data_IF_252340024369
#
_entry.id   IF_252340024369
#
_cell.length_a   1.000
_cell.length_b   1.000
_cell.length_c   1.000
_cell.angle_alpha   90.00
_cell.angle_beta   90.00
_cell.angle_gamma   90.00
#
_symmetry.space_group_name_H-M   'P 1'
#
loop_
_entity.id
_entity.type
_entity.pdbx_description
1 polymer ?
#
# COMPACT_ATOMS: atom_id res chain seq x y z
N UNK A 1 2.69 -18.27 7.43
CA UNK A 1 3.94 -17.38 7.38
C UNK A 1 3.13 -16.42 7.30
N UNK A 2 3.61 -15.19 8.50
CA UNK A 2 3.04 -14.03 9.07
C UNK A 2 3.97 -13.45 9.22
N UNK A 3 4.18 -12.02 8.35
CA UNK A 3 5.30 -10.85 8.64
C UNK A 3 4.67 -9.91 9.18
N UNK A 4 5.94 -9.87 11.04
CA UNK A 4 4.80 -8.79 11.99
C UNK A 4 5.99 -7.80 11.83
N UNK A 5 5.67 -6.17 11.94
CA UNK A 5 6.73 -5.69 12.39
C UNK A 5 6.34 -5.77 13.61
N UNK A 6 7.58 -5.59 14.28
CA UNK A 6 7.42 -4.99 15.99
C UNK A 6 8.40 -3.40 16.56
N UNK A 7 8.28 -2.67 17.26
CA UNK A 7 8.98 -1.68 17.52
C UNK A 7 8.41 -0.70 18.63
N UNK A 8 9.53 -0.27 19.60
CA UNK A 8 8.29 0.34 20.42
C UNK A 8 8.73 1.91 19.84
N UNK A 9 7.61 2.55 19.90
CA UNK A 9 7.59 3.67 19.15
C UNK A 9 6.95 5.55 20.26
N UNK A 10 8.18 5.87 20.07
CA UNK A 10 7.20 7.64 21.18
C UNK A 10 6.05 8.09 20.20
N UNK A 11 5.65 9.03 21.74
CA UNK A 11 4.07 9.77 20.98
C UNK A 11 4.68 10.52 19.58
N UNK A 12 5.75 10.84 19.30
CA UNK A 12 5.98 11.46 18.25
C UNK A 12 6.98 11.07 17.05
N UNK A 13 6.47 9.78 17.40
CA UNK A 13 7.15 8.80 16.04
C UNK A 13 8.37 8.35 16.21
N UNK A 14 9.09 9.04 16.95
CA UNK A 14 10.71 8.27 17.23
C UNK A 14 10.78 7.20 17.83
N UNK A 15 12.28 6.34 17.10
CA UNK A 15 12.46 4.87 17.41
C UNK A 15 13.90 4.67 18.07
N UNK A 16 14.91 5.84 17.84
CA UNK A 16 16.19 5.86 18.16
C UNK A 16 16.55 7.12 17.83
N UNK A 17 17.69 7.41 18.61
CA UNK A 17 18.90 8.13 18.47
C UNK A 17 20.20 7.92 18.36
N UNK A 18 21.06 7.92 17.27
CA UNK A 18 22.13 7.39 17.59
C UNK A 18 22.66 5.91 17.71
N UNK A 19 21.81 5.15 17.36
CA UNK A 19 21.66 3.78 17.03
C UNK A 19 21.09 3.30 18.39
N UNK A 20 21.06 4.00 19.16
CA UNK A 20 20.12 3.20 20.60
C UNK A 20 18.82 4.27 21.02
N UNK A 21 18.05 3.56 22.26
CA UNK A 21 16.59 3.55 22.80
C UNK A 21 16.94 4.81 23.43
N UNK A 22 15.72 6.04 23.01
CA UNK A 22 16.35 7.53 23.62
C UNK A 22 15.71 7.19 25.28
N UNK A 23 15.38 6.04 25.57
CA UNK A 23 14.41 6.10 26.76
C UNK A 23 14.36 4.47 27.03
N UNK A 24 14.07 4.70 28.21
CA UNK A 24 14.35 3.16 29.55
C UNK A 24 12.49 3.02 29.91
N UNK A 25 11.80 2.21 29.30
CA UNK A 25 10.67 2.25 30.32
C UNK A 25 10.83 0.50 30.86
N UNK A 26 10.27 0.34 31.88
CA UNK A 26 10.32 -1.00 32.72
C UNK A 26 9.10 -1.64 31.97
N UNK A 27 9.52 -2.84 31.70
CA UNK A 27 8.32 -4.10 31.34
C UNK A 27 8.62 -4.15 29.65
N UNK A 28 8.55 -2.86 29.30
CA UNK A 28 8.66 -3.25 27.94
C UNK A 28 9.31 -4.29 26.57
N UNK A 29 10.80 -3.88 27.57
CA UNK A 29 11.64 -5.44 26.87
C UNK A 29 11.04 -6.48 27.32
N UNK A 30 10.07 -7.06 28.22
CA UNK A 30 9.53 -8.39 28.78
C UNK A 30 8.71 -8.73 27.74
N UNK A 31 7.67 -7.33 27.39
CA UNK A 31 6.66 -7.51 26.18
C UNK A 31 7.37 -7.78 25.10
N UNK A 32 8.45 -7.50 24.83
CA UNK A 32 8.96 -7.70 23.42
C UNK A 32 9.61 -8.97 23.51
N UNK A 33 10.52 -9.66 23.98
CA UNK A 33 11.27 -10.44 24.69
C UNK A 33 9.79 -11.62 24.33
N UNK A 34 8.94 -11.99 25.34
CA UNK A 34 8.08 -12.59 24.86
C UNK A 34 7.12 -12.34 23.76
N UNK A 35 7.13 -11.52 22.99
CA UNK A 35 6.35 -12.03 21.84
C UNK A 35 7.37 -12.02 20.76
N UNK A 36 8.43 -12.41 20.58
CA UNK A 36 9.75 -12.52 19.78
C UNK A 36 10.18 -13.98 20.25
N UNK A 37 10.07 -14.59 21.15
CA UNK A 37 10.94 -15.54 21.44
C UNK A 37 10.39 -16.97 20.53
N UNK A 38 11.14 -17.80 20.70
CA UNK A 38 11.18 -18.83 19.33
C UNK A 38 10.96 -18.30 17.64
N UNK A 39 11.00 -17.34 17.60
CA UNK A 39 10.34 -16.46 16.24
C UNK A 39 11.92 -16.03 15.52
N UNK A 40 12.15 -15.91 14.12
CA UNK A 40 12.78 -15.57 13.65
C UNK A 40 12.64 -13.91 13.55
N UNK A 41 14.09 -13.23 13.78
CA UNK A 41 13.88 -12.03 13.66
C UNK A 41 15.16 -11.04 12.66
N UNK A 42 14.27 -10.35 11.89
CA UNK A 42 14.70 -10.01 10.73
C UNK A 42 15.23 -8.08 11.52
N UNK A 43 16.22 -7.64 11.05
CA UNK A 43 16.63 -6.46 10.78
C UNK A 43 18.04 -6.09 10.42
N UNK A 44 18.33 -4.60 9.98
CA UNK A 44 19.25 -4.35 9.38
C UNK A 44 20.80 -4.61 10.61
N UNK A 45 21.72 -4.13 9.67
CA UNK A 45 22.77 -4.44 10.52
C UNK A 45 23.08 -3.36 11.37
N UNK A 46 22.54 -1.86 11.24
CA UNK A 46 22.87 -1.15 12.31
C UNK A 46 22.16 -1.32 13.67
N UNK A 47 21.47 -1.99 13.29
CA UNK A 47 19.63 -2.39 14.68
C UNK A 47 20.92 -3.61 15.12
N UNK A 48 21.06 -4.55 14.59
CA UNK A 48 22.07 -5.52 14.95
C UNK A 48 22.94 -5.05 16.00
N UNK A 49 24.05 -4.14 15.47
CA UNK A 49 25.17 -4.18 15.68
C UNK A 49 24.96 -3.03 17.26
N UNK A 50 23.41 -2.70 17.55
CA UNK A 50 23.57 -1.73 18.62
C UNK A 50 22.82 -2.31 19.58
N UNK A 51 22.21 -3.95 19.62
CA UNK A 51 21.64 -4.69 20.90
C UNK A 51 22.22 -6.04 20.70
N UNK A 52 22.69 -6.96 19.73
CA UNK A 52 23.65 -8.06 19.23
C UNK A 52 22.22 -9.04 19.69
N UNK A 53 23.21 -9.91 20.02
CA UNK A 53 22.52 -11.38 19.83
C UNK A 53 21.59 -11.44 21.28
N UNK A 54 20.09 -11.85 20.73
CA UNK A 54 18.80 -11.86 21.70
C UNK A 54 18.77 -13.20 21.84
N UNK A 55 19.17 -14.29 22.96
CA UNK A 55 18.79 -15.77 23.30
C UNK A 55 17.50 -16.63 23.16
N UNK A 56 17.81 -17.43 22.69
CA UNK A 56 16.60 -18.28 21.95
C UNK A 56 15.86 -17.82 20.83
N UNK A 57 16.39 -16.47 20.24
CA UNK A 57 15.80 -16.05 18.53
C UNK A 57 16.56 -15.76 17.68
N UNK A 58 16.18 -16.58 16.76
CA UNK A 58 17.23 -16.61 15.12
C UNK A 58 17.12 -15.55 14.82
N UNK A 59 18.69 -14.70 14.18
CA UNK A 59 18.61 -13.15 13.83
C UNK A 59 19.12 -13.46 12.07
N UNK A 60 18.65 -12.81 11.75
CA UNK A 60 18.74 -12.64 9.92
C UNK A 60 18.37 -11.10 10.14
N UNK A 61 20.04 -10.61 9.46
CA UNK A 61 20.94 -9.27 9.27
C UNK A 61 20.48 -8.68 7.71
N UNK A 62 20.21 -7.75 7.41
CA UNK A 62 20.22 -7.49 5.95
C UNK A 62 20.58 -6.40 6.06
N UNK A 63 21.70 -6.50 5.23
CA UNK A 63 23.25 -5.81 4.79
C UNK A 63 23.42 -5.87 3.19
N UNK A 64 23.91 -4.56 2.77
CA UNK A 64 24.28 -4.53 1.41
C UNK A 64 26.02 -4.71 1.84
N UNK A 65 27.00 -5.16 2.46
CA UNK A 65 28.12 -4.59 2.85
C UNK A 65 28.30 -6.60 2.53
N UNK A 66 28.87 -6.96 1.25
CA UNK A 66 28.67 -8.24 0.64
C UNK A 66 29.95 -9.53 1.50
N UNK A 67 31.24 -8.62 2.10
CA UNK A 67 31.89 -8.91 3.07
C UNK A 67 31.51 -8.83 4.42
N UNK A 68 30.15 -8.43 4.91
CA UNK A 68 29.75 -8.24 6.39
C UNK A 68 29.15 -9.89 6.86
N UNK A 69 29.43 -10.20 8.23
CA UNK A 69 29.18 -11.61 8.78
C UNK A 69 29.46 -11.56 10.42
N UNK A 70 28.69 -12.03 11.14
CA UNK A 70 28.74 -11.94 12.28
C UNK A 70 28.34 -13.73 13.06
N UNK A 71 29.05 -13.92 13.96
CA UNK A 71 28.55 -15.05 14.52
C UNK A 71 27.30 -15.08 15.17
N UNK A 72 26.85 -16.12 14.55
CA UNK A 72 25.29 -16.76 15.37
C UNK A 72 24.51 -15.89 15.08
N UNK A 73 24.71 -15.70 13.45
CA UNK A 73 23.30 -14.40 12.48
C UNK A 73 23.63 -14.86 10.99
N UNK A 74 22.47 -15.13 10.20
CA UNK A 74 22.40 -15.75 8.95
C UNK A 74 22.35 -13.93 8.07
N UNK A 75 23.04 -14.08 7.35
CA UNK A 75 23.29 -12.66 6.08
C UNK A 75 22.20 -12.79 5.35
N UNK A 76 21.29 -12.02 4.90
CA UNK A 76 20.41 -11.58 3.62
C UNK A 76 20.71 -10.42 3.29
N UNK A 77 20.78 -10.68 1.72
CA UNK A 77 20.94 -9.23 1.00
C UNK A 77 19.85 -8.76 0.12
N UNK A 78 18.59 -8.89 0.04
CA UNK A 78 17.57 -8.99 -0.41
C UNK A 78 16.43 -9.21 0.85
N UNK A 79 14.80 -9.00 0.57
CA UNK A 79 13.67 -9.16 0.75
C UNK A 79 13.84 -10.83 0.44
N UNK A 80 14.07 -11.19 -0.83
CA UNK A 80 13.64 -12.55 -1.50
C UNK A 80 14.48 -13.66 -0.89
N UNK A 81 15.93 -13.58 -0.38
CA UNK A 81 16.76 -13.71 0.37
C UNK A 81 16.45 -14.23 1.80
N UNK A 82 16.02 -13.11 2.23
CA UNK A 82 15.48 -13.36 3.72
C UNK A 82 14.25 -14.45 3.89
N UNK A 83 13.32 -14.01 3.05
CA UNK A 83 12.30 -15.19 2.65
C UNK A 83 12.66 -16.35 2.70
N UNK A 84 13.38 -16.52 1.33
CA UNK A 84 14.31 -18.29 1.70
C UNK A 84 14.68 -18.66 2.54
N UNK A 85 15.38 -17.73 3.59
CA UNK A 85 15.96 -18.18 4.61
C UNK A 85 14.89 -18.11 5.98
N UNK A 86 14.09 -17.85 5.97
CA UNK A 86 12.61 -17.62 7.07
C UNK A 86 12.35 -19.14 6.77
N UNK A 87 11.76 -19.59 5.41
CA UNK A 87 10.48 -20.09 5.22
C UNK A 87 9.14 -20.35 5.11
N UNK A 88 8.70 -21.42 6.17
CA UNK A 88 7.45 -20.79 6.25
C UNK A 88 6.83 -20.13 7.73
N UNK A 89 7.95 -19.79 8.46
CA UNK A 89 8.24 -19.55 9.69
C UNK A 89 7.41 -18.12 9.79
N UNK A 90 6.55 -17.88 10.43
CA UNK A 90 6.14 -16.55 11.27
C UNK A 90 7.40 -15.85 11.95
N UNK A 91 7.86 -14.52 11.53
CA UNK A 91 8.95 -13.73 11.90
C UNK A 91 8.51 -12.27 12.21
N UNK A 92 9.52 -11.66 12.88
CA UNK A 92 9.61 -10.50 13.02
C UNK A 92 10.48 -9.62 12.52
N UNK A 93 10.33 -8.24 11.46
CA UNK A 93 11.00 -7.23 11.28
C UNK A 93 10.89 -6.25 12.49
N UNK A 94 12.40 -5.84 12.76
CA UNK A 94 12.51 -5.04 14.61
C UNK A 94 13.18 -4.27 13.82
N UNK A 95 13.20 -3.47 12.59
CA UNK A 95 13.66 -2.23 11.51
C UNK A 95 15.01 -2.19 11.29
N UNK A 96 15.76 -1.57 11.17
CA UNK A 96 15.44 0.14 11.69
C UNK A 96 14.67 0.41 10.27
N UNK A 97 14.41 1.53 10.00
CA UNK A 97 13.28 2.27 9.17
C UNK A 97 13.55 2.06 7.75
N UNK A 98 15.07 1.95 7.01
CA UNK A 98 15.16 1.07 6.01
C UNK A 98 14.90 -0.07 5.30
N UNK A 99 14.62 -1.35 6.74
CA UNK A 99 14.25 -2.51 6.88
C UNK A 99 12.69 -2.39 6.55
N UNK A 100 11.64 -1.86 7.69
CA UNK A 100 10.51 -1.43 7.36
C UNK A 100 10.31 -0.66 6.22
N UNK A 101 10.76 -0.34 5.58
CA UNK A 101 10.44 0.22 4.68
C UNK A 101 10.60 -1.17 3.23
N UNK A 102 11.68 -1.57 3.31
CA UNK A 102 11.49 -2.83 2.71
C UNK A 102 10.52 -4.05 2.65
N UNK A 103 10.05 -4.58 3.99
CA UNK A 103 8.92 -5.07 4.48
C UNK A 103 8.09 -4.44 4.35
N UNK A 104 7.20 -2.84 4.47
CA UNK A 104 6.41 -2.60 4.26
C UNK A 104 5.28 -2.97 2.97
N UNK A 105 5.71 -3.68 1.73
CA UNK A 105 4.74 -4.48 0.96
C UNK A 105 4.15 -5.23 1.73
N UNK A 106 4.95 -6.36 2.02
CA UNK A 106 4.39 -7.86 2.62
C UNK A 106 4.26 -7.81 4.02
N UNK A 107 4.82 -7.07 4.97
CA UNK A 107 4.05 -7.04 6.12
C UNK A 107 2.21 -7.54 6.48
N UNK A 108 2.19 -8.37 7.51
CA UNK A 108 0.52 -8.65 7.59
C UNK A 108 0.42 -7.87 9.18
N UNK A 109 1.22 -7.47 9.61
CA UNK A 109 0.79 -7.40 11.36
C UNK A 109 1.59 -6.46 11.74
N UNK A 110 1.54 -5.70 12.95
CA UNK A 110 2.29 -4.90 13.33
C UNK A 110 2.22 -4.48 14.94
N UNK A 111 3.12 -5.15 15.70
CA UNK A 111 2.99 -5.27 17.71
C UNK A 111 4.05 -4.14 17.97
N UNK A 112 3.25 -2.94 18.32
CA UNK A 112 3.94 -1.28 18.58
C UNK A 112 3.98 -1.49 20.05
N UNK A 113 4.49 -1.08 20.73
CA UNK A 113 5.02 -0.68 22.08
C UNK A 113 4.78 1.00 22.01
N UNK A 114 3.48 1.79 22.18
CA UNK A 114 3.47 2.85 22.07
C UNK A 114 4.36 3.71 23.33
N UNK A 115 4.84 4.15 23.54
CA UNK A 115 5.54 4.83 25.00
C UNK A 115 5.32 6.58 24.71
N UNK A 116 4.42 7.20 25.74
CA UNK A 116 3.84 8.07 26.31
C UNK A 116 4.92 9.49 26.54
N UNK A 117 6.28 9.27 25.69
CA UNK A 117 7.40 10.15 25.60
C UNK A 117 7.33 10.85 24.10
N UNK A 118 8.02 12.11 24.40
CA UNK A 118 8.63 12.57 23.01
C UNK A 118 9.76 13.24 22.74
N UNK A 119 10.65 12.17 23.05
CA UNK A 119 12.24 12.28 22.72
C UNK A 119 12.66 13.26 21.65
N UNK A 120 14.20 13.48 21.21
CA UNK A 120 14.53 14.12 20.32
C UNK A 120 15.38 12.40 19.88
N UNK A 121 14.98 12.53 18.49
CA UNK A 121 15.98 11.17 17.69
C UNK A 121 16.05 11.79 16.51
N UNK A 122 16.68 10.43 15.72
CA UNK A 122 17.00 10.58 14.21
C UNK A 122 16.31 9.80 13.49
N UNK A 123 15.41 8.59 14.14
CA UNK A 123 15.01 7.72 13.71
C UNK A 123 13.57 7.70 13.76
N UNK A 124 12.56 7.38 12.98
CA UNK A 124 11.67 7.41 13.02
C UNK A 124 10.72 5.80 12.43
N UNK A 125 9.06 5.81 13.36
CA UNK A 125 8.67 4.81 12.76
C UNK A 125 8.10 5.40 11.67
N UNK A 126 7.89 4.36 10.20
CA UNK A 126 7.30 4.74 9.25
C UNK A 126 5.81 4.82 9.00
N UNK A 127 5.39 6.11 9.01
CA UNK A 127 3.39 6.46 9.26
C UNK A 127 2.90 6.73 10.18
N UNK A 128 4.00 6.74 11.71
CA UNK A 128 2.95 7.03 12.90
C UNK A 128 2.72 8.57 12.93
N UNK A 129 1.69 8.54 13.49
CA UNK A 129 0.34 7.61 13.84
C UNK A 129 -0.28 6.97 13.12
N UNK A 130 -0.88 6.31 13.00
CA UNK A 130 -1.70 5.01 12.17
C UNK A 130 -2.69 5.23 12.39
N UNK A 131 -3.59 6.36 13.41
CA UNK A 131 -4.89 6.49 13.65
C UNK A 131 -6.33 6.61 12.35
N UNK A 132 -5.64 7.22 11.38
CA UNK A 132 -5.97 6.87 10.05
C UNK A 132 -5.44 6.56 8.86
N UNK A 133 -5.40 5.24 9.27
CA UNK A 133 -4.20 4.42 8.06
C UNK A 133 -5.21 3.49 6.98
N UNK A 134 -5.10 4.15 5.93
CA UNK A 134 -6.02 3.48 5.01
C UNK A 134 -5.03 1.84 5.13
N UNK A 135 -3.80 1.69 5.19
CA UNK A 135 -3.47 0.36 5.14
C UNK A 135 -3.59 -0.77 6.73
N UNK A 136 -3.48 0.21 7.67
CA UNK A 136 -3.44 -0.74 8.84
C UNK A 136 -5.03 -0.35 9.70
N UNK A 137 -5.60 -1.39 10.37
CA UNK A 137 -6.72 -1.20 11.36
C UNK A 137 -6.11 -1.48 12.81
N UNK A 138 -6.37 -0.43 14.09
CA UNK A 138 -5.90 -1.11 15.26
C UNK A 138 -6.85 -2.63 15.66
N UNK A 139 -6.27 -3.60 15.78
CA UNK A 139 -6.93 -4.58 15.67
C UNK A 139 -7.15 -5.07 18.13
N UNK A 140 -5.98 -4.51 18.46
CA UNK A 140 -6.00 -4.53 20.18
C UNK A 140 -5.27 -3.35 20.71
N UNK A 141 -5.64 -3.08 21.58
CA UNK A 141 -4.92 -2.05 22.40
C UNK A 141 -4.97 -2.54 23.80
N UNK A 142 -3.84 -2.86 24.46
CA UNK A 142 -3.73 -3.20 25.87
C UNK A 142 -2.86 -2.32 26.66
N UNK A 143 -3.29 -1.82 27.53
CA UNK A 143 -2.25 -0.79 28.43
C UNK A 143 -1.49 -1.21 29.82
N UNK A 144 0.13 -0.88 29.61
CA UNK A 144 0.61 -1.12 30.41
C UNK A 144 0.81 -0.30 32.07
N UNK A 145 1.55 -0.35 32.80
CA UNK A 145 2.35 0.71 33.68
C UNK A 145 3.40 1.43 32.37
N UNK A 146 3.18 2.67 32.00
CA UNK A 146 3.52 3.41 31.22
C UNK A 146 3.97 3.30 29.84
N UNK A 147 2.95 2.54 29.38
CA UNK A 147 3.39 2.04 27.91
C UNK A 147 2.20 1.62 27.34
N UNK A 148 1.87 1.36 26.29
CA UNK A 148 0.54 0.77 25.94
C UNK A 148 1.04 -0.01 24.80
N UNK A 149 0.56 -2.01 24.48
CA UNK A 149 0.92 -2.63 23.09
C UNK A 149 -0.39 -2.21 22.00
N UNK A 150 -0.31 -1.25 21.36
CA UNK A 150 -0.89 -1.62 19.69
C UNK A 150 -0.69 -2.68 18.98
N UNK A 151 -1.72 -3.64 18.66
CA UNK A 151 -1.59 -4.91 17.58
C UNK A 151 -2.80 -3.86 16.08
N UNK A 152 -1.71 -3.51 15.01
CA UNK A 152 -2.56 -3.62 14.05
C UNK A 152 -2.29 -4.56 13.02
N UNK A 153 -3.29 -4.84 12.31
CA UNK A 153 -3.69 -5.86 10.74
C UNK A 153 -3.40 -5.13 10.06
N UNK A 154 -3.10 -5.55 8.96
CA UNK A 154 -3.22 -4.96 7.85
C UNK A 154 -4.34 -5.13 6.79
N UNK A 155 -5.34 -3.99 6.78
CA UNK A 155 -6.78 -4.32 5.73
C UNK A 155 -6.48 -4.91 4.51
N UNK A 156 -7.11 -5.95 4.67
CA UNK A 156 -6.67 -7.00 3.62
C UNK A 156 -8.10 -6.35 2.43
N UNK A 157 -6.97 -6.22 1.09
CA UNK A 157 -8.24 -5.45 -0.14
C UNK A 157 -9.47 -6.07 -0.01
N UNK A 158 -10.55 -4.97 0.07
CA UNK A 158 -11.90 -5.76 -0.18
C UNK A 158 -12.02 -6.05 -1.56
N UNK A 159 -11.13 -5.89 -2.34
CA UNK A 159 -11.32 -6.39 -3.71
C UNK A 159 -10.15 -6.51 -3.92
N UNK A 160 -10.10 -7.73 -5.09
CA UNK A 160 -8.92 -8.62 -5.55
C UNK A 160 -9.11 -8.35 -6.90
N UNK A 161 -8.04 -7.86 -7.83
CA UNK A 161 -7.62 -7.76 -8.82
C UNK A 161 -7.35 -9.18 -9.83
N UNK A 162 -7.86 -9.80 -10.10
CA UNK A 162 -7.52 -11.30 -11.10
C UNK A 162 -6.58 -10.90 -12.63
N UNK A 163 -5.96 -11.63 -12.86
CA UNK A 163 -5.50 -10.79 -14.27
C UNK A 163 -5.15 -12.65 -15.08
N UNK A 164 -5.82 -12.44 -16.10
CA UNK A 164 -5.57 -14.07 -16.52
C UNK A 164 -6.19 -14.17 -18.29
N UNK A 165 -5.75 -14.61 -19.35
CA UNK A 165 -6.25 -14.60 -20.94
C UNK A 165 -7.47 -14.75 -20.59
N UNK A 166 -8.26 -13.97 -20.67
CA UNK A 166 -10.09 -13.84 -20.78
C UNK A 166 -10.59 -14.97 -19.65
N UNK A 167 -9.95 -14.37 -18.86
CA UNK A 167 -10.65 -15.07 -17.64
C UNK A 167 -12.31 -14.36 -17.33
N UNK A 168 -12.27 -12.99 -17.89
CA UNK A 168 -13.79 -12.89 -17.63
C UNK A 168 -15.32 -13.53 -18.26
N UNK A 169 -14.67 -14.10 -19.12
CA UNK A 169 -15.25 -15.22 -19.80
C UNK A 169 -15.10 -16.59 -19.30
N UNK A 170 -14.01 -16.88 -18.76
CA UNK A 170 -13.76 -18.48 -18.11
C UNK A 170 -14.99 -19.87 -17.63
N UNK A 171 -15.29 -20.49 -17.53
CA UNK A 171 -16.04 -21.19 -17.16
C UNK A 171 -15.58 -21.83 -15.80
N UNK A 172 -14.33 -21.48 -15.42
CA UNK A 172 -13.96 -21.92 -14.45
C UNK A 172 -14.21 -20.60 -13.14
N UNK A 173 -14.07 -19.09 -13.75
CA UNK A 173 -14.58 -18.15 -12.95
C UNK A 173 -15.68 -17.97 -12.58
N UNK A 174 -16.73 -18.84 -13.01
CA UNK A 174 -18.02 -18.00 -12.46
C UNK A 174 -18.64 -17.53 -13.47
N UNK A 175 -20.07 -16.92 -13.13
CA UNK A 175 -20.78 -15.57 -13.36
C UNK A 175 -19.99 -14.22 -13.33
N UNK A 176 -19.22 -13.20 -14.58
CA UNK A 176 -19.00 -12.20 -14.70
C UNK A 176 -19.67 -11.05 -14.49
N UNK A 177 -20.31 -10.30 -13.92
CA UNK A 177 -21.17 -9.48 -14.69
C UNK A 177 -20.31 -8.24 -14.97
N UNK A 178 -20.98 -7.65 -16.17
CA UNK A 178 -20.65 -6.67 -16.82
C UNK A 178 -20.99 -5.22 -16.02
N UNK A 179 -20.07 -4.12 -15.48
CA UNK A 179 -20.48 -2.77 -15.11
C UNK A 179 -20.04 -1.83 -16.20
N UNK A 180 -21.10 -1.07 -16.47
CA UNK A 180 -21.06 0.11 -17.11
C UNK A 180 -19.70 1.18 -16.16
N UNK A 181 -18.98 1.86 -16.77
CA UNK A 181 -18.18 2.43 -16.15
C UNK A 181 -17.40 3.68 -16.72
N UNK A 182 -17.44 4.83 -15.79
CA UNK A 182 -16.90 5.99 -16.63
C UNK A 182 -15.49 6.57 -16.00
N UNK A 183 -14.78 7.24 -16.66
CA UNK A 183 -13.58 7.93 -15.85
C UNK A 183 -13.31 9.11 -16.59
N UNK A 184 -12.23 9.88 -15.34
CA UNK A 184 -11.87 11.10 -16.11
C UNK A 184 -10.25 10.91 -16.14
N UNK A 185 -9.37 11.27 -16.88
CA UNK A 185 -8.06 11.37 -17.63
C UNK A 185 -7.70 13.12 -16.78
N UNK A 186 -7.39 13.63 -15.73
CA UNK A 186 -7.82 14.80 -15.56
C UNK A 186 -6.02 15.66 -15.23
N UNK A 187 -5.97 16.23 -16.43
CA UNK A 187 -4.07 16.65 -16.41
C UNK A 187 -3.79 17.94 -17.28
N UNK A 188 -2.60 18.51 -17.48
CA UNK A 188 -2.26 19.38 -18.16
C UNK A 188 -1.33 18.68 -19.32
N UNK A 189 -1.78 17.48 -20.00
CA UNK A 189 -0.65 16.44 -20.79
C UNK A 189 0.70 16.58 -20.25
N UNK A 190 1.52 16.99 -19.16
CA UNK A 190 2.27 17.24 -18.21
C UNK A 190 2.17 16.03 -17.31
N UNK A 191 1.17 16.48 -16.39
CA UNK A 191 0.75 15.68 -15.62
C UNK A 191 -0.65 15.14 -15.28
N UNK A 192 -1.03 13.93 -14.87
CA UNK A 192 -1.75 13.18 -15.03
C UNK A 192 -2.37 13.30 -13.49
N UNK A 193 -3.64 13.20 -12.71
CA UNK A 193 -4.17 13.00 -11.54
C UNK A 193 -4.69 11.34 -11.75
N UNK A 194 -4.21 10.99 -10.55
CA UNK A 194 -4.35 9.12 -10.49
C UNK A 194 -4.79 9.37 -9.02
N UNK A 195 -5.63 8.68 -8.73
CA UNK A 195 -6.52 8.03 -7.24
C UNK A 195 -5.59 7.01 -7.18
N UNK A 196 -5.47 6.47 -5.58
CA UNK A 196 -5.82 5.08 -4.84
C UNK A 196 -6.88 4.50 -4.50
N UNK A 197 -7.02 3.43 -4.31
CA UNK A 197 -8.38 2.78 -4.44
C UNK A 197 -8.40 2.00 -2.87
N UNK A 198 -9.41 2.02 -1.76
CA UNK A 198 -9.28 1.75 -0.88
C UNK A 198 -9.57 0.69 -0.98
N UNK A 199 -10.14 0.19 -1.81
CA UNK A 199 -10.57 -1.66 -1.89
C UNK A 199 -9.72 -2.63 -2.18
N UNK A 200 -8.82 -1.94 -3.02
CA UNK A 200 -7.04 -2.76 -3.48
C UNK A 200 -5.46 -2.30 -3.56
N UNK A 201 -6.17 -0.93 -2.96
CA UNK A 201 -4.42 -0.01 -2.87
C UNK A 201 -3.80 -0.05 -4.37
N UNK A 202 -4.24 -0.13 -5.53
CA UNK A 202 -4.03 0.26 -6.30
C UNK A 202 -4.28 1.45 -6.93
N UNK A 203 -3.66 2.37 -7.77
CA UNK A 203 -3.76 3.72 -8.95
C UNK A 203 -5.17 3.68 -9.56
N UNK A 204 -5.68 4.44 -10.29
CA UNK A 204 -6.23 4.59 -11.13
C UNK A 204 -6.76 5.96 -11.74
N UNK A 205 -7.33 6.58 -13.18
CA UNK A 205 -8.02 7.26 -13.40
C UNK A 205 -9.00 7.32 -12.09
N UNK A 206 -9.33 8.66 -12.02
CA UNK A 206 -10.58 8.60 -11.25
C UNK A 206 -12.19 8.29 -12.07
N UNK A 207 -13.17 7.70 -11.07
CA UNK A 207 -14.07 7.14 -11.84
C UNK A 207 -14.79 5.87 -11.32
N UNK A 208 -16.39 5.86 -11.46
CA UNK A 208 -16.92 4.89 -11.30
C UNK A 208 -18.19 4.09 -12.24
N UNK A 209 -19.07 3.87 -11.21
CA UNK A 209 -19.67 3.14 -12.42
C UNK A 209 -21.12 4.09 -12.54
N UNK A 210 -21.47 3.84 -14.35
CA UNK A 210 -22.59 4.95 -14.58
C UNK A 210 -23.87 4.41 -13.66
N UNK A 211 -24.91 5.66 -13.49
CA UNK A 211 -26.56 5.62 -13.10
C UNK A 211 -27.69 5.54 -13.70
N UNK A 212 -28.12 5.05 -13.43
CA UNK A 212 -29.81 5.22 -14.60
C UNK A 212 -30.17 6.49 -14.74
N UNK A 213 -30.23 6.96 -15.92
CA UNK A 213 -30.37 8.69 -16.30
C UNK A 213 -29.47 9.89 -16.50
N UNK A 214 -28.12 9.59 -16.30
CA UNK A 214 -26.79 10.36 -16.83
C UNK A 214 -26.11 9.80 -17.80
N UNK A 215 -25.21 10.77 -18.55
CA UNK A 215 -24.76 10.66 -19.71
C UNK A 215 -23.41 9.98 -19.24
N UNK A 216 -22.28 9.69 -20.17
CA UNK A 216 -21.17 8.63 -19.84
C UNK A 216 -20.64 9.97 -19.07
N UNK A 217 -20.71 11.38 -19.89
CA UNK A 217 -19.45 12.52 -19.13
C UNK A 217 -20.34 13.04 -18.29
N UNK A 218 -21.51 12.94 -18.06
CA UNK A 218 -22.17 13.23 -16.27
C UNK A 218 -21.42 12.17 -15.22
N UNK A 219 -21.41 10.75 -15.79
CA UNK A 219 -20.90 10.09 -14.62
C UNK A 219 -19.60 10.33 -14.55
N UNK A 220 -18.94 10.52 -15.46
CA UNK A 220 -17.20 10.75 -14.88
C UNK A 220 -16.73 11.99 -14.08
N UNK A 221 -17.86 13.21 -14.55
CA UNK A 221 -17.43 14.56 -13.99
C UNK A 221 -18.07 14.31 -12.43
N UNK A 222 -19.32 13.41 -11.90
CA UNK A 222 -19.96 13.28 -10.77
C UNK A 222 -18.64 12.00 -10.08
N UNK A 223 -17.99 11.42 -10.35
CA UNK A 223 -17.33 10.43 -10.06
C UNK A 223 -16.31 11.25 -9.62
N UNK A 224 -15.56 12.19 -10.48
CA UNK A 224 -14.08 12.78 -10.16
C UNK A 224 -14.50 13.94 -8.94
N UNK A 225 -15.67 14.58 -8.99
CA UNK A 225 -16.14 15.21 -7.69
C UNK A 225 -16.16 14.16 -6.65
N UNK A 226 -16.60 13.51 -6.70
CA UNK A 226 -16.97 12.78 -5.05
C UNK A 226 -15.69 11.82 -4.81
N UNK A 227 -15.01 11.40 -5.71
CA UNK A 227 -13.74 10.89 -5.03
C UNK A 227 -12.47 12.06 -4.78
N UNK A 228 -12.66 12.60 -5.32
CA UNK A 228 -11.08 14.10 -5.76
C UNK A 228 -12.16 15.39 -4.78
N UNK A 229 -13.52 15.88 -5.08
CA UNK A 229 -13.70 17.03 -4.62
C UNK A 229 -13.25 18.23 -5.65
N UNK A 230 -13.07 17.37 -7.25
CA UNK A 230 -12.21 18.44 -8.37
C UNK A 230 -13.43 18.38 -9.03
N UNK A 231 -13.93 19.93 -9.10
CA UNK A 231 -14.64 20.24 -10.52
C UNK A 231 -13.90 20.22 -11.32
N UNK A 232 -14.39 19.01 -12.79
CA UNK A 232 -13.82 19.25 -13.94
C UNK A 232 -14.63 19.51 -15.20
N UNK A 233 -13.77 19.76 -16.30
CA UNK A 233 -14.60 19.99 -17.59
C UNK A 233 -14.37 19.09 -18.49
N UNK A 234 -15.07 17.74 -18.98
CA UNK A 234 -14.67 17.21 -20.40
C UNK A 234 -14.81 17.54 -21.60
N UNK A 235 -13.49 17.38 -21.93
CA UNK A 235 -12.62 18.52 -23.14
C UNK A 235 -13.25 17.28 -24.15
N UNK A 236 -12.67 15.95 -24.06
CA UNK A 236 -13.30 15.02 -25.49
C UNK A 236 -13.23 13.94 -25.05
N UNK A 237 -13.70 12.71 -25.72
CA UNK A 237 -13.51 10.86 -25.50
C UNK A 237 -12.07 10.77 -25.81
N UNK A 238 -11.28 9.91 -24.65
CA UNK A 238 -10.03 9.81 -24.78
C UNK A 238 -10.11 8.05 -25.47
N UNK A 239 -10.59 7.52 -24.84
CA UNK A 239 -11.14 5.98 -25.19
C UNK A 239 -12.50 5.17 -24.63
N UNK A 240 -12.84 4.40 -25.37
CA UNK A 240 -14.05 3.22 -25.13
C UNK A 240 -12.67 2.65 -24.49
N UNK A 241 -13.23 1.50 -23.58
CA UNK A 241 -12.03 0.13 -23.03
C UNK A 241 -12.98 -0.78 -22.28
N UNK A 242 -12.74 -1.84 -22.47
CA UNK A 242 -12.37 -3.18 -21.75
C UNK A 242 -11.72 -3.82 -21.99
N UNK A 243 -11.52 -4.68 -21.37
CA UNK A 243 -10.35 -5.78 -20.98
C UNK A 243 -10.55 -7.07 -20.54
N UNK A 244 -10.67 -8.26 -21.15
CA UNK A 244 -11.52 -9.47 -20.90
C UNK A 244 -10.30 -10.50 -19.93
N UNK A 245 -9.42 -10.12 -19.62
CA UNK A 245 -8.00 -10.26 -19.07
C UNK A 245 -7.83 -10.17 -17.85
N UNK A 246 -9.10 -9.06 -17.47
CA UNK A 246 -8.70 -8.62 -16.32
C UNK A 246 -10.91 -8.70 -15.39
N UNK A 247 -10.67 -9.19 -14.40
CA UNK A 247 -11.95 -9.28 -13.19
C UNK A 247 -11.16 -8.72 -11.31
N UNK A 248 -12.30 -8.11 -11.73
CA UNK A 248 -12.64 -7.55 -10.01
C UNK A 248 -13.10 -8.40 -9.13
N UNK A 249 -12.53 -8.88 -8.05
CA UNK A 249 -13.40 -10.05 -7.58
C UNK A 249 -13.12 -9.53 -5.86
N UNK A 250 -14.84 -9.20 -5.45
CA UNK A 250 -14.98 -8.57 -4.21
C UNK A 250 -15.16 -9.94 -3.12
N UNK A 251 -14.73 -9.91 -1.66
CA UNK A 251 -15.02 -10.97 -0.67
C UNK A 251 -16.56 -11.53 -0.64
N UNK A 252 -17.34 -10.85 -1.57
CA UNK A 252 -18.68 -12.15 -1.45
C UNK A 252 -18.95 -12.83 -2.54
N UNK A 253 -17.80 -13.14 -3.50
CA UNK A 253 -17.68 -13.82 -4.49
C UNK A 253 -18.11 -13.02 -5.66
N UNK A 254 -18.65 -11.86 -5.48
CA UNK A 254 -19.15 -10.87 -6.60
C UNK A 254 -17.95 -10.80 -7.91
N UNK A 255 -18.27 -10.84 -9.12
CA UNK A 255 -16.95 -10.86 -10.10
C UNK A 255 -17.65 -9.53 -11.24
N UNK A 256 -16.88 -8.62 -11.46
CA UNK A 256 -17.11 -7.68 -12.32
C UNK A 256 -15.82 -7.52 -13.43
N UNK A 257 -16.12 -7.77 -14.58
CA UNK A 257 -15.74 -6.96 -15.70
C UNK A 257 -16.19 -5.40 -16.08
N UNK A 258 -15.30 -4.75 -15.83
CA UNK A 258 -15.53 -3.15 -16.71
C UNK A 258 -15.37 -2.88 -17.92
N UNK A 259 -16.54 -2.23 -18.74
CA UNK A 259 -16.70 -1.64 -20.02
C UNK A 259 -16.80 -0.14 -19.62
N UNK A 260 -16.06 0.65 -19.69
CA UNK A 260 -16.23 2.16 -19.61
C UNK A 260 -15.98 2.62 -20.98
N UNK A 261 -15.95 3.80 -20.94
CA UNK A 261 -15.39 5.11 -21.35
C UNK A 261 -14.73 5.85 -20.58
N UNK A 262 -13.72 6.57 -20.98
CA UNK A 262 -12.74 7.25 -20.34
C UNK A 262 -12.54 8.74 -21.18
N UNK A 263 -12.79 9.80 -20.54
CA UNK A 263 -12.32 11.40 -20.89
C UNK A 263 -11.44 12.37 -21.10
N UNK A 264 -11.03 12.87 -21.26
CA UNK A 264 -9.88 13.72 -21.11
C UNK A 264 -10.43 14.96 -20.56
N UNK A 265 -10.05 15.44 -19.33
CA UNK A 265 -10.68 16.40 -18.73
C UNK A 265 -9.66 17.40 -18.29
N UNK A 266 -10.00 18.46 -17.64
CA UNK A 266 -9.48 19.76 -16.75
C UNK A 266 -9.88 20.31 -15.44
N UNK A 267 -8.80 20.65 -14.86
CA UNK A 267 -9.56 20.76 -13.62
C UNK A 267 -10.45 22.58 -13.58
N UNK A 268 -11.56 22.83 -13.22
CA UNK A 268 -12.52 23.84 -13.21
C UNK A 268 -12.29 24.91 -11.85
N UNK A 269 -12.13 23.84 -11.30
CA UNK A 269 -11.91 24.38 -9.41
C UNK A 269 -11.42 22.91 -8.80
N UNK A 270 -11.17 23.43 -7.16
CA UNK A 270 -11.03 22.77 -6.47
C UNK A 270 -9.52 22.29 -6.19
N UNK A 271 -8.82 21.62 -5.39
CA UNK A 271 -7.79 20.72 -4.77
C UNK A 271 -8.20 19.63 -4.51
N UNK A 272 -7.45 18.27 -5.30
CA UNK A 272 -7.23 17.16 -5.18
C UNK A 272 -7.34 16.54 -3.61
N UNK A 273 -8.43 16.17 -3.22
CA UNK A 273 -8.12 15.49 -1.83
C UNK A 273 -8.72 13.97 -1.74
N UNK A 274 -9.05 13.04 -0.79
CA UNK A 274 -9.39 11.93 -0.90
C UNK A 274 -10.92 11.38 -0.23
N UNK A 275 -11.49 10.38 -0.27
CA UNK A 275 -12.74 10.29 0.04
C UNK A 275 -12.62 8.51 0.54
N UNK A 276 -13.70 8.40 0.48
CA UNK A 276 -13.97 6.51 1.66
C UNK A 276 -13.50 5.80 0.29
N UNK A 277 -13.42 5.75 -0.78
CA UNK A 277 -13.14 5.00 -1.65
C UNK A 277 -11.25 5.38 -2.47
N UNK A 278 -11.19 6.53 -1.92
CA UNK A 278 -9.87 6.71 -2.44
C UNK A 278 -9.00 7.68 -1.18
N UNK A 279 -7.45 6.72 -1.12
CA UNK A 279 -6.84 6.81 0.29
C UNK A 279 -5.69 7.63 -0.16
N UNK A 280 -5.17 8.41 -1.44
CA UNK A 280 -4.48 9.28 -1.82
C UNK A 280 -4.61 9.74 -3.19
N UNK A 281 -4.55 10.79 -3.51
CA UNK A 281 -5.10 11.77 -5.07
C UNK A 281 -3.11 12.14 -5.26
N UNK A 282 -2.87 12.23 -5.84
CA UNK A 282 -1.99 12.70 -6.59
C UNK A 282 -1.42 13.13 -8.18
N UNK A 283 -0.48 14.14 -8.40
CA UNK A 283 -0.56 14.62 -9.80
C UNK A 283 1.45 13.91 -10.40
N UNK A 284 0.65 12.91 -11.50
CA UNK A 284 2.22 12.46 -11.88
C UNK A 284 2.36 12.85 -13.19
N UNK A 285 3.90 12.51 -13.62
CA UNK A 285 4.32 12.61 -14.82
C UNK A 285 4.23 11.67 -15.55
N UNK A 286 4.14 11.38 -16.95
CA UNK A 286 4.51 10.03 -17.30
C UNK A 286 5.90 8.93 -16.89
N UNK A 287 6.89 9.21 -16.43
CA UNK A 287 7.99 8.78 -15.93
C UNK A 287 7.60 8.05 -14.32
N UNK A 288 6.74 8.66 -13.44
CA UNK A 288 6.33 8.56 -12.55
C UNK A 288 5.17 7.72 -12.27
N UNK A 289 4.64 7.72 -12.84
CA UNK A 289 3.43 6.74 -13.27
C UNK A 289 3.82 5.30 -14.02
N UNK A 290 4.61 5.34 -14.62
CA UNK A 290 5.07 4.12 -15.45
C UNK A 290 5.51 3.29 -14.12
N UNK A 291 5.88 3.56 -12.90
CA UNK A 291 6.35 2.84 -12.03
C UNK A 291 5.22 2.60 -10.42
N UNK A 292 4.22 2.88 -10.84
CA UNK A 292 3.21 3.20 -10.39
C UNK A 292 2.33 1.64 -10.43
N UNK A 293 2.04 1.20 -9.62
CA UNK A 293 0.90 -0.13 -9.26
C UNK A 293 -0.39 0.08 -10.14
N UNK A 294 -0.62 0.65 -11.09
CA UNK A 294 -2.05 1.09 -11.57
C UNK A 294 -2.46 0.25 -11.76
N UNK A 295 -4.13 -0.06 -11.57
CA UNK A 295 -5.25 -1.46 -12.50
C UNK A 295 -4.91 -1.44 -13.84
N UNK A 296 -4.66 -2.33 -14.08
CA UNK A 296 -4.64 -2.95 -15.42
C UNK A 296 -5.02 -1.94 -16.37
N UNK A 297 -6.64 -2.72 -16.18
CA UNK A 297 -7.39 -2.03 -17.25
C UNK A 297 -7.41 -0.21 -17.81
N UNK A 298 -6.38 0.44 -16.76
CA UNK A 298 -6.29 1.76 -16.99
C UNK A 298 -4.93 1.97 -17.69
N UNK A 299 -3.75 0.92 -17.56
CA UNK A 299 -2.62 1.39 -18.03
C UNK A 299 -2.55 1.43 -19.33
N UNK A 300 -3.49 1.36 -20.39
CA UNK A 300 -3.42 1.90 -21.60
C UNK A 300 -3.74 3.55 -22.25
N UNK A 301 -4.83 3.60 -21.05
CA UNK A 301 -5.30 4.78 -21.22
C UNK A 301 -4.41 5.98 -20.16
N UNK A 302 -3.98 5.60 -19.66
CA UNK A 302 -2.84 6.55 -18.81
C UNK A 302 -1.76 6.29 -19.77
N UNK A 303 -1.39 5.53 -20.88
CA UNK A 303 -0.50 5.91 -21.91
C UNK A 303 -1.05 7.24 -22.99
N UNK A 304 -2.37 6.83 -23.32
CA UNK A 304 -2.66 7.04 -24.27
C UNK A 304 -2.98 9.18 -23.86
N UNK A 305 -3.20 9.19 -22.33
CA UNK A 305 -3.17 10.18 -22.32
C UNK A 305 -2.08 11.07 -22.83
N UNK A 306 -0.67 10.93 -22.05
CA UNK A 306 0.25 11.20 -22.23
C UNK A 306 1.10 11.54 -23.81
N UNK A 307 0.71 10.36 -24.83
CA UNK A 307 1.20 9.91 -25.91
C UNK A 307 0.13 11.21 -27.18
N UNK A 308 -0.96 12.02 -26.38
CA UNK A 308 -1.94 12.82 -27.06
C UNK A 308 -2.22 12.22 -28.26
N UNK A 309 -2.84 11.22 -28.14
CA UNK A 309 -2.95 9.94 -29.10
C UNK A 309 -4.94 10.47 -28.78
N UNK A 310 -5.44 10.79 -30.18
CA UNK A 310 -6.32 10.73 -30.94
C UNK A 310 -6.75 9.32 -30.62
N UNK A 311 -8.53 9.50 -29.56
CA UNK A 311 -9.46 7.76 -29.91
C UNK A 311 -8.07 6.49 -30.42
N UNK A 312 -7.37 5.87 -29.92
CA UNK A 312 -6.82 4.74 -30.27
C UNK A 312 -8.31 3.66 -29.49
N UNK A 313 -8.64 3.77 -30.24
CA UNK A 313 -9.77 2.50 -29.11
C UNK A 313 -9.58 1.30 -28.70
N UNK A 314 -9.08 1.16 -27.75
CA UNK A 314 -8.02 0.11 -27.11
C UNK A 314 -8.92 -1.20 -26.85
N UNK A 315 -8.61 -2.06 -27.95
CA UNK A 315 -9.29 -3.24 -28.22
C UNK A 315 -8.31 -4.48 -28.25
N UNK A 316 -6.75 -4.18 -27.97
CA UNK A 316 -6.35 -4.99 -27.89
C UNK A 316 -6.33 -6.53 -26.60
#
# INVERSE_FOLDING_TARGET
MTISFIAAVARNGVVGRDGKMPWRVPGEQKGFKAATMGHPMVMGRRTFESHGLLPGRRHIVLTRDPDWSADGVEVARSVDETLFLVGDQDFFVTGGAQVWALFAPYADRMVLSEIPLEPEGDTYFPGWPLTDSPTWREAAREPHDGWTVLTYERRKPRAQVEVGPRIAGSAEAGATEIKAGASCAIGDGERLLLTRREDNGLWCLPGGGAEVGETWSEAAVREAREETGLQVAVDSVLSAYSNPDVVIVYPDGRRRAIFGVCFRAHVIDGTAGTSDEVTESAWFTKVEAARLPIIPAHRPLVRAFFENDSATTIFD
#
